data_IF_196331667699
#
_entry.id   IF_196331667699
#
_cell.length_a   1.000
_cell.length_b   1.000
_cell.length_c   1.000
_cell.angle_alpha   90.00
_cell.angle_beta   90.00
_cell.angle_gamma   90.00
#
_symmetry.space_group_name_H-M   'P 1'
#
loop_
_entity.id
_entity.type
_entity.pdbx_description
1 polymer ?
#
# COMPACT_ATOMS: atom_id res chain seq x y z
N UNK A 1 -6.78 -4.85 13.38
CA UNK A 1 -5.67 -5.55 13.59
C UNK A 1 -5.60 -6.47 12.14
N UNK A 2 -4.52 -6.29 11.01
CA UNK A 2 -4.52 -7.24 9.79
C UNK A 2 -3.12 -7.64 9.96
N UNK A 3 -3.07 -8.53 9.01
CA UNK A 3 -1.55 -9.45 9.00
C UNK A 3 -1.53 -9.71 7.57
N UNK A 4 -0.29 -8.69 6.82
CA UNK A 4 0.41 -8.92 6.27
C UNK A 4 1.57 -9.96 5.66
N UNK A 5 2.18 -10.14 4.35
CA UNK A 5 3.37 -10.91 4.07
C UNK A 5 3.88 -9.38 3.24
N UNK A 6 4.21 -8.83 3.35
CA UNK A 6 5.27 -7.74 2.71
C UNK A 6 6.54 -7.87 2.74
N UNK A 7 7.39 -8.55 1.35
CA UNK A 7 8.68 -8.36 0.45
C UNK A 7 9.26 -9.99 1.51
N UNK A 8 8.06 -10.68 1.63
CA UNK A 8 8.52 -12.14 2.28
C UNK A 8 8.36 -12.51 3.97
N UNK A 9 8.14 -11.26 4.83
CA UNK A 9 8.35 -10.72 6.25
C UNK A 9 6.62 -10.66 6.55
N UNK A 10 6.35 -11.18 7.33
CA UNK A 10 5.32 -11.28 8.12
C UNK A 10 5.16 -9.92 8.82
N UNK A 11 4.20 -9.06 8.83
CA UNK A 11 3.49 -8.05 9.63
C UNK A 11 2.43 -7.64 9.94
N UNK A 12 2.15 -7.18 11.02
CA UNK A 12 1.09 -6.81 11.56
C UNK A 12 0.80 -5.50 11.64
N UNK A 13 -0.60 -5.13 11.12
CA UNK A 13 -0.47 -3.37 11.13
C UNK A 13 -2.32 -3.28 12.03
N UNK A 14 -1.82 -2.14 12.42
CA UNK A 14 -3.46 -2.01 13.18
C UNK A 14 -4.14 -0.37 12.35
N UNK A 15 -4.58 -0.70 11.55
CA UNK A 15 -5.68 -0.01 11.01
C UNK A 15 -6.87 -0.26 10.15
N UNK A 16 -7.83 0.58 10.08
CA UNK A 16 -9.15 -0.16 9.57
C UNK A 16 -8.93 -0.63 8.34
N UNK A 17 -10.64 -1.21 7.40
CA UNK A 17 -10.28 -1.30 6.38
C UNK A 17 -10.47 -0.39 5.31
N UNK A 18 -11.07 0.64 5.55
CA UNK A 18 -11.06 2.07 4.64
C UNK A 18 -9.64 2.38 4.70
N UNK A 19 -8.63 2.17 5.42
CA UNK A 19 -7.34 3.26 5.32
C UNK A 19 -6.55 2.60 3.96
N UNK A 20 -6.45 3.30 2.86
CA UNK A 20 -5.78 3.06 1.96
C UNK A 20 -4.66 2.38 1.80
N UNK A 21 -3.88 0.95 1.39
CA UNK A 21 -3.02 -0.02 1.46
C UNK A 21 -1.86 1.19 0.94
N UNK A 22 -1.48 2.22 0.23
CA UNK A 22 -0.60 3.14 -0.24
C UNK A 22 -0.25 3.99 1.16
N UNK A 23 -1.17 4.44 2.24
CA UNK A 23 -0.86 4.44 3.38
C UNK A 23 -0.62 3.95 4.36
N UNK A 24 -1.05 2.30 4.68
CA UNK A 24 -0.43 1.36 5.28
C UNK A 24 1.12 1.12 4.79
N UNK A 25 1.57 0.64 3.79
CA UNK A 25 2.93 0.70 3.26
C UNK A 25 3.72 1.45 3.22
N UNK A 26 3.24 3.11 3.73
CA UNK A 26 4.39 4.13 3.64
C UNK A 26 4.41 4.50 4.81
N UNK A 27 3.18 4.54 5.91
CA UNK A 27 3.36 5.49 7.07
C UNK A 27 3.31 4.05 8.07
N UNK A 28 2.57 2.60 8.03
CA UNK A 28 2.84 1.86 9.28
C UNK A 28 4.34 1.50 9.14
N UNK A 29 4.12 0.67 7.47
CA UNK A 29 5.22 -0.64 7.55
C UNK A 29 6.70 0.82 7.59
N UNK A 30 7.05 1.90 6.68
CA UNK A 30 7.92 2.66 6.70
C UNK A 30 8.33 2.29 5.05
N UNK A 31 7.81 1.92 4.63
CA UNK A 31 8.14 1.53 2.77
C UNK A 31 7.97 2.54 2.06
N UNK A 32 8.86 3.57 2.36
CA UNK A 32 8.44 5.04 1.44
C UNK A 32 8.84 4.44 -0.07
N UNK A 33 9.28 3.23 -0.53
CA UNK A 33 9.77 3.29 -1.99
C UNK A 33 8.49 3.20 -3.16
N UNK A 34 7.12 2.94 -2.08
CA UNK A 34 6.23 3.21 -3.18
C UNK A 34 5.91 4.63 -2.66
N UNK A 35 5.63 5.02 -3.81
CA UNK A 35 5.35 6.73 -3.76
C UNK A 35 3.72 7.38 -4.13
N UNK A 36 4.05 7.95 -3.79
CA UNK A 36 2.47 9.25 -3.99
C UNK A 36 2.72 10.09 -4.93
N UNK A 37 1.77 9.75 -6.00
CA UNK A 37 1.95 10.23 -7.33
C UNK A 37 0.69 11.14 -7.24
N UNK A 38 -0.05 10.76 -8.67
CA UNK A 38 -1.24 11.29 -8.88
C UNK A 38 -2.78 11.17 -8.04
N UNK A 39 -2.28 10.34 -6.69
CA UNK A 39 -3.39 9.96 -5.68
C UNK A 39 -4.33 8.96 -6.44
N UNK A 40 -4.23 8.66 -7.44
CA UNK A 40 -5.79 8.23 -8.57
C UNK A 40 -5.75 6.76 -8.75
N UNK A 41 -4.43 6.33 -8.96
CA UNK A 41 -3.96 5.10 -9.45
C UNK A 41 -3.75 5.02 -11.58
N UNK A 42 -3.58 6.13 -12.04
CA UNK A 42 -3.02 6.44 -12.93
C UNK A 42 -1.70 6.37 -13.08
N UNK A 43 -0.76 7.22 -12.67
CA UNK A 43 0.51 7.11 -13.13
C UNK A 43 1.92 6.24 -13.11
N UNK A 44 1.23 4.80 -12.07
CA UNK A 44 1.97 3.86 -11.56
C UNK A 44 2.92 4.20 -10.46
N UNK A 45 2.73 4.84 -9.83
CA UNK A 45 3.75 5.50 -9.04
C UNK A 45 3.92 4.60 -7.85
N UNK A 46 2.66 4.13 -7.59
CA UNK A 46 2.26 3.55 -6.29
C UNK A 46 2.03 2.31 -6.60
N UNK A 47 2.94 1.47 -7.74
CA UNK A 47 2.13 0.28 -8.23
C UNK A 47 3.23 -1.14 -6.90
N UNK A 48 2.54 -2.08 -6.46
CA UNK A 48 3.09 -2.52 -5.78
C UNK A 48 2.20 -4.42 -6.90
N UNK A 49 3.00 -5.53 -6.61
CA UNK A 49 2.66 -6.65 -6.63
C UNK A 49 2.13 -7.26 -5.51
N UNK A 50 0.85 -7.98 -6.04
CA UNK A 50 -0.14 -8.23 -4.72
C UNK A 50 -0.86 -9.72 -5.25
N UNK A 51 -0.48 -10.84 -4.90
CA UNK A 51 -0.55 -12.54 -5.17
C UNK A 51 -0.03 -12.51 -6.61
N UNK A 52 1.36 -12.01 -7.00
CA UNK A 52 1.52 -12.22 -8.28
C UNK A 52 1.32 -10.96 -9.32
N UNK A 53 0.18 -10.24 -8.87
CA UNK A 53 0.22 -9.32 -9.78
C UNK A 53 0.43 -7.73 -10.02
N UNK A 54 0.28 -7.09 -10.45
CA UNK A 54 1.01 -5.43 -10.22
C UNK A 54 -0.66 -5.27 -10.37
N UNK A 55 -0.30 -4.23 -9.99
CA UNK A 55 -1.45 -3.45 -8.91
C UNK A 55 -1.13 -1.99 -8.80
N UNK A 56 -1.96 -0.49 -9.53
CA UNK A 56 -1.52 0.30 -8.23
C UNK A 56 -2.33 0.88 -7.46
N UNK A 57 -1.92 0.84 -6.11
CA UNK A 57 -2.73 1.10 -5.01
C UNK A 57 -2.80 2.99 -5.02
N UNK A 58 -4.24 3.18 -5.36
CA UNK A 58 -4.23 4.93 -5.28
C UNK A 58 -4.48 4.76 -3.44
N UNK A 59 -4.16 6.65 -3.18
CA UNK A 59 -4.84 7.15 -2.14
C UNK A 59 -6.17 7.28 -2.37
N UNK A 60 -7.02 6.79 -2.17
CA UNK A 60 -8.74 7.46 -1.80
C UNK A 60 -8.56 8.55 -1.01
N UNK A 61 -8.94 9.55 -1.65
CA UNK A 61 -8.52 11.15 -1.27
C UNK A 61 -10.65 10.45 -0.58
N UNK A 62 -11.13 10.92 0.72
CA UNK A 62 -12.30 11.11 1.17
C UNK A 62 -13.07 12.48 0.41
#
# INVERSE_FOLDING_TARGET
MFDLVVNGQKRSVDVTPETPLLWVIREQLKLTGTKFGCGQGLCGACAVTIDGKVASIPARFR
#
